data_IF_742512361851
#
_entry.id   IF_742512361851
#
_cell.length_a   1.000
_cell.length_b   1.000
_cell.length_c   1.000
_cell.angle_alpha   90.00
_cell.angle_beta   90.00
_cell.angle_gamma   90.00
#
_symmetry.space_group_name_H-M   'P 1'
#
loop_
_entity.id
_entity.type
_entity.pdbx_description
1 polymer ?
#
# COMPACT_ATOMS: atom_id res chain seq x y z
N UNK A 1 0.75 10.55 3.76
CA UNK A 1 1.92 9.37 3.97
C UNK A 1 2.63 10.02 3.16
N UNK A 2 3.12 8.61 2.05
CA UNK A 2 3.91 8.67 0.61
C UNK A 2 3.35 7.43 0.44
N UNK A 3 3.02 7.08 -0.98
CA UNK A 3 2.75 6.06 -1.56
C UNK A 3 4.19 5.87 -2.64
N UNK A 4 4.88 4.63 -2.56
CA UNK A 4 5.68 4.58 -3.77
C UNK A 4 5.35 4.25 -4.45
N UNK A 5 6.08 4.46 -5.77
CA UNK A 5 6.32 3.20 -7.52
C UNK A 5 5.93 1.91 -7.07
N UNK A 6 5.09 1.62 -7.76
CA UNK A 6 5.05 0.19 -7.51
C UNK A 6 6.49 -0.88 -8.45
N UNK A 7 7.07 -1.51 -7.80
CA UNK A 7 7.92 -2.80 -8.58
C UNK A 7 8.14 -4.02 -8.38
N UNK A 8 9.11 -4.29 -8.55
CA UNK A 8 9.00 -5.94 -9.44
C UNK A 8 7.96 -6.83 -10.04
N UNK A 9 7.74 -6.10 -11.01
CA UNK A 9 6.13 -6.16 -11.74
C UNK A 9 6.58 -7.66 -12.26
N UNK A 10 5.64 -8.42 -12.10
CA UNK A 10 5.84 -9.80 -12.23
C UNK A 10 4.41 -10.69 -12.93
N UNK A 11 4.66 -11.60 -13.98
CA UNK A 11 3.10 -12.01 -13.75
C UNK A 11 3.03 -13.42 -13.55
N UNK A 12 1.48 -13.63 -12.81
CA UNK A 12 1.22 -14.62 -12.02
C UNK A 12 0.22 -15.49 -13.13
N UNK A 13 0.38 -16.73 -13.14
CA UNK A 13 -0.74 -17.05 -13.79
C UNK A 13 -1.28 -18.81 -13.24
N UNK A 14 -0.98 -19.21 -12.21
CA UNK A 14 -0.95 -20.21 -10.99
C UNK A 14 -1.72 -19.40 -9.97
N UNK A 15 -2.04 -18.31 -9.38
CA UNK A 15 -2.69 -17.96 -7.96
C UNK A 15 -4.23 -18.34 -8.29
N UNK A 16 -4.93 -17.81 -9.56
CA UNK A 16 -6.45 -18.09 -9.94
C UNK A 16 -6.39 -18.80 -11.70
N UNK A 17 -6.63 -19.57 -11.40
CA UNK A 17 -6.92 -20.31 -12.53
C UNK A 17 -8.02 -19.65 -13.63
N UNK A 18 -6.76 -19.78 -14.81
CA UNK A 18 -7.06 -19.19 -15.88
C UNK A 18 -7.22 -17.86 -15.89
N UNK A 19 -7.03 -17.21 -15.23
CA UNK A 19 -6.75 -15.38 -15.05
C UNK A 19 -4.76 -15.12 -15.34
N UNK A 20 -4.56 -13.82 -15.94
CA UNK A 20 -3.09 -13.80 -16.08
C UNK A 20 -3.29 -12.94 -15.38
N UNK A 21 -2.36 -12.33 -14.03
CA UNK A 21 -2.16 -11.46 -12.34
C UNK A 21 -1.04 -10.49 -12.99
N UNK A 22 -1.13 -9.30 -12.54
CA UNK A 22 0.35 -8.75 -12.97
C UNK A 22 0.61 -8.57 -11.44
N UNK A 23 1.21 -8.78 -11.14
CA UNK A 23 2.11 -8.65 -9.86
C UNK A 23 2.90 -7.43 -9.36
N UNK A 24 2.90 -6.53 -8.68
CA UNK A 24 3.69 -5.80 -7.62
C UNK A 24 3.62 -5.21 -6.80
N UNK A 25 4.95 -5.06 -6.10
CA UNK A 25 5.53 -4.53 -4.48
C UNK A 25 4.83 -3.38 -4.34
N UNK A 26 4.72 -2.95 -3.16
CA UNK A 26 3.98 -1.51 -2.75
C UNK A 26 4.93 -1.39 -1.56
N UNK A 27 5.10 0.18 -1.47
CA UNK A 27 5.78 0.70 0.21
C UNK A 27 4.83 2.22 0.84
N UNK A 28 4.33 1.51 1.48
CA UNK A 28 3.56 2.84 2.19
C UNK A 28 4.57 3.27 3.23
N UNK A 29 5.15 4.65 2.67
CA UNK A 29 6.31 5.38 3.97
C UNK A 29 5.17 6.34 4.56
N UNK A 30 6.04 6.72 5.93
CA UNK A 30 5.63 7.54 7.02
C UNK A 30 7.45 8.83 6.80
N UNK A 31 6.44 9.75 5.75
CA UNK A 31 7.39 10.75 5.38
C UNK A 31 7.15 11.75 6.49
N UNK A 32 5.70 11.93 7.04
CA UNK A 32 5.69 13.02 8.08
C UNK A 32 6.33 13.88 9.21
N UNK A 33 5.53 14.47 10.06
CA UNK A 33 6.76 14.80 11.26
C UNK A 33 6.20 14.02 12.79
N UNK A 34 5.14 13.15 12.66
CA UNK A 34 4.51 12.29 13.35
C UNK A 34 3.98 10.79 13.38
N UNK A 35 4.06 9.82 13.74
CA UNK A 35 3.51 8.78 13.55
C UNK A 35 2.30 8.75 12.88
N UNK A 36 1.92 7.76 11.61
CA UNK A 36 0.74 7.71 11.03
C UNK A 36 -0.27 6.57 12.23
N UNK A 37 -0.80 7.18 13.56
CA UNK A 37 -1.21 5.75 14.36
C UNK A 37 -2.18 6.29 14.65
N UNK A 38 -3.01 4.83 14.29
CA UNK A 38 -4.47 5.07 14.89
C UNK A 38 -4.52 3.60 16.03
N UNK A 39 -5.44 3.75 17.12
CA UNK A 39 -6.52 3.46 18.11
C UNK A 39 -7.66 2.97 17.70
N UNK A 40 -7.60 1.52 17.49
CA UNK A 40 -8.69 0.82 17.45
C UNK A 40 -9.44 0.67 18.41
N UNK A 41 -11.08 0.41 18.81
CA UNK A 41 -11.76 0.33 19.64
C UNK A 41 -12.89 -0.12 19.20
N UNK A 42 -13.37 -1.73 19.64
CA UNK A 42 -14.26 -2.63 18.68
C UNK A 42 -15.47 -2.24 18.70
N UNK A 43 -15.79 -1.78 17.37
CA UNK A 43 -17.29 -2.02 17.12
C UNK A 43 -18.56 -3.40 16.85
N UNK A 44 -17.34 -4.29 16.88
CA UNK A 44 -18.11 -5.97 16.75
C UNK A 44 -17.00 -6.76 16.37
N UNK A 45 -17.36 -7.73 16.03
CA UNK A 45 -16.64 -9.25 15.64
C UNK A 45 -15.71 -8.96 14.66
N UNK A 46 -16.05 -8.43 13.84
CA UNK A 46 -15.13 -7.98 12.66
C UNK A 46 -14.26 -6.93 12.35
N UNK A 47 -14.66 -5.36 12.83
CA UNK A 47 -14.83 -4.04 12.84
C UNK A 47 -14.17 -4.09 14.51
N UNK A 48 -13.10 -2.32 14.26
CA UNK A 48 -13.14 -1.68 15.34
C UNK A 48 -13.16 -0.32 14.54
N UNK A 49 -13.82 1.24 15.04
CA UNK A 49 -13.99 2.28 15.30
C UNK A 49 -12.06 2.70 15.43
N UNK A 50 -11.69 3.20 14.06
CA UNK A 50 -10.04 3.38 14.14
C UNK A 50 -10.38 5.25 14.66
N UNK A 51 -9.48 5.72 15.82
CA UNK A 51 -9.18 6.70 16.12
C UNK A 51 -7.67 7.29 15.52
N UNK A 52 -7.19 7.98 14.84
CA UNK A 52 -5.83 8.48 14.92
C UNK A 52 -5.39 9.28 16.16
N UNK A 53 -4.19 8.89 16.44
CA UNK A 53 -3.43 10.02 17.58
C UNK A 53 -2.34 10.77 16.82
N UNK A 54 -2.32 12.22 17.10
CA UNK A 54 -1.11 13.06 16.33
C UNK A 54 -0.81 13.52 17.60
N UNK A 55 0.36 13.65 17.80
CA UNK A 55 1.35 14.38 18.79
C UNK A 55 1.66 16.06 18.76
N UNK A 56 1.41 16.61 19.25
CA UNK A 56 1.38 18.19 19.39
C UNK A 56 2.93 18.78 20.15
N UNK A 57 3.27 19.45 18.89
CA UNK A 57 4.70 19.90 19.37
C UNK A 57 5.44 20.56 20.71
N UNK A 58 4.23 21.15 21.19
CA UNK A 58 4.33 21.61 22.69
C UNK A 58 4.06 20.69 23.90
N UNK A 59 3.88 18.91 23.44
CA UNK A 59 3.26 17.83 24.42
C UNK A 59 1.92 18.05 24.13
N UNK A 60 1.12 16.72 24.63
CA UNK A 60 0.07 16.46 24.82
C UNK A 60 -0.29 15.84 23.16
N UNK A 61 -1.49 15.59 23.16
CA UNK A 61 -1.71 14.21 22.14
C UNK A 61 -3.45 15.03 21.58
N UNK A 62 -3.56 14.82 20.54
CA UNK A 62 -5.20 14.57 19.63
C UNK A 62 -5.39 13.31 19.47
N UNK A 63 -6.41 13.14 19.72
CA UNK A 63 -7.31 12.31 18.86
C UNK A 63 -7.86 12.46 18.01
N UNK A 64 -8.36 12.24 16.74
CA UNK A 64 -9.24 12.76 15.76
C UNK A 64 -9.70 11.62 15.22
N UNK A 65 -11.09 11.89 14.37
CA UNK A 65 -12.04 10.89 14.04
C UNK A 65 -12.52 11.12 12.21
N UNK A 66 -11.69 10.72 11.67
CA UNK A 66 -11.52 10.73 10.17
C UNK A 66 -12.66 9.82 9.77
N UNK A 67 -13.49 8.77 10.14
CA UNK A 67 -14.28 7.50 10.28
C UNK A 67 -13.36 6.42 9.60
N UNK A 68 -11.73 6.68 9.81
CA UNK A 68 -10.96 5.08 9.62
C UNK A 68 -11.73 3.77 10.89
N UNK A 69 -11.49 3.12 9.96
CA UNK A 69 -11.95 1.50 10.31
C UNK A 69 -10.91 0.77 10.54
N UNK A 70 -10.71 -0.58 11.59
CA UNK A 70 -9.73 -1.28 11.77
C UNK A 70 -10.66 -2.46 11.29
N UNK A 71 -10.47 -3.63 10.02
CA UNK A 71 -11.47 -5.03 9.55
C UNK A 71 -9.96 -5.85 10.17
N UNK A 72 -10.83 -7.27 10.52
CA UNK A 72 -10.25 -8.21 10.81
C UNK A 72 -10.08 -9.36 9.78
N UNK A 73 -9.29 -8.91 8.35
CA UNK A 73 -8.89 -9.03 7.40
C UNK A 73 -8.32 -10.57 7.28
N UNK A 74 -9.05 -11.62 6.84
CA UNK A 74 -8.18 -12.73 6.28
C UNK A 74 -7.43 -12.87 5.73
N UNK A 75 -6.07 -13.28 5.65
CA UNK A 75 -4.96 -13.40 4.72
C UNK A 75 -4.93 -14.60 3.98
N UNK A 76 -5.02 -14.89 2.91
CA UNK A 76 -5.22 -15.86 1.95
C UNK A 76 -3.66 -16.81 2.48
N UNK A 77 -3.80 -18.27 2.72
CA UNK A 77 -2.62 -18.68 2.79
C UNK A 77 -1.81 -18.86 4.14
N UNK A 78 -2.93 -17.41 4.91
CA UNK A 78 -2.31 -17.05 6.44
C UNK A 78 -3.69 -17.30 7.23
N UNK A 79 -2.91 -16.19 8.46
CA UNK A 79 -4.45 -16.52 9.74
C UNK A 79 -4.89 -14.82 9.35
N UNK A 80 -5.76 -14.34 10.44
CA UNK A 80 -6.87 -13.06 10.34
C UNK A 80 -5.55 -12.02 11.15
N UNK A 81 -5.75 -11.04 10.45
CA UNK A 81 -5.07 -9.66 11.31
C UNK A 81 -5.78 -8.41 11.48
N UNK A 82 -5.97 -8.06 12.32
CA UNK A 82 -6.68 -6.25 12.65
C UNK A 82 -5.73 -5.40 11.69
N UNK A 83 -6.63 -4.64 10.84
CA UNK A 83 -5.59 -4.19 9.27
C UNK A 83 -6.33 -3.00 9.68
N UNK A 84 -5.71 -1.84 8.79
CA UNK A 84 -6.46 -0.63 8.26
C UNK A 84 -6.95 -1.01 7.44
N UNK A 85 -8.28 -0.37 7.51
CA UNK A 85 -9.34 -0.94 6.01
C UNK A 85 -9.58 -0.17 4.74
N UNK A 86 -9.09 -0.15 3.86
CA UNK A 86 -9.17 0.73 2.98
C UNK A 86 -7.92 1.66 2.56
N UNK A 87 -6.82 1.29 3.68
CA UNK A 87 -5.72 1.69 3.27
C UNK A 87 -4.60 1.58 2.03
N UNK A 88 -5.49 1.30 1.30
CA UNK A 88 -4.92 1.61 -0.09
C UNK A 88 -5.89 0.97 -1.27
N UNK A 89 -6.07 1.52 -2.75
CA UNK A 89 -6.53 1.19 -4.02
C UNK A 89 -5.63 0.66 -5.08
N UNK A 90 -5.74 -0.91 -5.91
CA UNK A 90 -4.91 -0.48 -6.51
C UNK A 90 -5.98 -0.52 -8.13
N UNK A 91 -5.48 0.35 -9.36
CA UNK A 91 -6.18 0.70 -10.05
C UNK A 91 -4.98 0.31 -11.43
N UNK A 92 -5.70 0.50 -12.25
CA UNK A 92 -5.32 0.12 -13.65
C UNK A 92 -5.68 0.33 -14.85
N UNK A 93 -5.39 1.85 -15.21
CA UNK A 93 -5.82 2.43 -15.91
C UNK A 93 -5.43 2.54 -17.65
N UNK A 94 -6.26 2.72 -18.48
CA UNK A 94 -5.72 2.60 -19.88
C UNK A 94 -5.76 4.41 -20.29
N UNK A 95 -4.39 3.91 -21.83
CA UNK A 95 -3.74 5.21 -21.54
C UNK A 95 -3.75 5.06 -22.80
N UNK A 96 -4.47 6.88 -23.89
CA UNK A 96 -4.39 6.89 -25.12
C UNK A 96 -3.04 7.66 -25.37
N UNK A 97 -2.92 7.96 -26.61
CA UNK A 97 -1.84 7.72 -27.61
C UNK A 97 -0.88 9.09 -27.22
N UNK A 98 -1.25 9.97 -26.30
CA UNK A 98 -0.30 10.79 -25.24
C UNK A 98 0.31 10.58 -24.56
N UNK A 99 -0.81 9.47 -23.58
CA UNK A 99 -0.06 8.31 -22.11
C UNK A 99 -0.53 9.61 -20.86
N UNK A 100 -2.19 9.78 -21.43
CA UNK A 100 -3.31 10.57 -20.66
C UNK A 100 -4.04 8.94 -20.25
N UNK A 101 -4.42 8.62 -18.77
CA UNK A 101 -5.64 8.21 -18.71
C UNK A 101 -7.05 8.39 -19.02
N UNK A 102 -7.58 7.51 -19.90
CA UNK A 102 -8.79 7.70 -19.85
C UNK A 102 -10.28 6.77 -19.47
N UNK A 103 -9.65 5.42 -19.04
CA UNK A 103 -10.64 4.37 -18.37
C UNK A 103 -9.77 4.10 -17.31
N UNK A 104 -11.02 3.22 -16.44
CA UNK A 104 -10.55 2.65 -15.56
C UNK A 104 -10.84 1.22 -15.79
N UNK A 105 -9.81 0.51 -16.16
CA UNK A 105 -9.71 -1.21 -16.57
C UNK A 105 -10.30 -2.25 -15.77
N UNK A 106 -9.15 -2.21 -14.66
CA UNK A 106 -9.44 -2.90 -13.27
C UNK A 106 -9.01 -2.48 -11.96
N UNK A 107 -9.33 -2.96 -11.29
CA UNK A 107 -8.97 -3.21 -9.93
C UNK A 107 -8.45 -4.19 -9.19
N UNK A 108 -7.37 -4.02 -8.27
CA UNK A 108 -6.87 -5.45 -7.52
C UNK A 108 -7.43 -5.11 -5.94
N UNK A 109 -7.32 -6.69 -5.75
CA UNK A 109 -8.18 -6.90 -4.20
C UNK A 109 -7.68 -6.37 -2.80
N UNK A 110 -5.95 -6.34 -3.23
CA UNK A 110 -5.47 -5.64 -2.24
C UNK A 110 -5.63 -4.24 -1.85
N UNK A 111 -6.72 -3.95 -0.46
CA UNK A 111 -7.05 -2.56 -0.02
C UNK A 111 -7.01 -2.57 1.88
N UNK A 112 -6.11 -3.30 1.99
CA UNK A 112 -6.18 -3.39 3.89
C UNK A 112 -4.36 -3.80 4.21
N UNK A 113 -3.72 -2.80 5.39
CA UNK A 113 -2.53 -2.90 5.44
C UNK A 113 -2.33 -2.77 6.88
N UNK A 114 -1.18 -3.49 7.50
CA UNK A 114 -0.64 -3.32 8.76
C UNK A 114 -1.00 -2.25 9.57
N UNK A 115 -0.20 -1.02 9.03
CA UNK A 115 0.95 0.02 8.87
C UNK A 115 1.40 -0.45 10.30
N UNK A 116 2.75 -0.82 10.18
CA UNK A 116 3.22 -1.17 11.42
C UNK A 116 5.01 -0.93 10.32
N UNK A 117 6.26 -1.19 10.97
CA UNK A 117 7.60 -0.41 11.34
C UNK A 117 8.04 -1.95 10.42
N UNK A 118 8.00 -1.77 9.01
CA UNK A 118 9.08 -3.26 8.75
C UNK A 118 10.20 -2.77 8.62
N UNK A 119 10.26 -1.30 7.33
CA UNK A 119 11.77 -1.30 6.79
C UNK A 119 11.23 0.56 7.22
N UNK A 120 13.01 0.42 7.76
CA UNK A 120 13.77 1.41 8.17
C UNK A 120 14.10 2.61 6.95
N UNK A 121 13.49 2.75 6.05
CA UNK A 121 13.62 3.55 4.66
C UNK A 121 14.13 5.08 4.32
N UNK A 122 14.07 5.54 5.92
CA UNK A 122 14.47 7.02 6.07
C UNK A 122 15.04 7.33 7.31
N UNK A 123 16.74 6.40 7.85
CA UNK A 123 16.29 6.77 9.47
C UNK A 123 16.95 8.41 9.51
N UNK A 124 17.29 9.12 8.71
CA UNK A 124 17.83 10.07 9.33
C UNK A 124 17.10 11.00 9.17
N UNK A 125 15.37 10.67 9.23
CA UNK A 125 14.18 11.63 9.90
C UNK A 125 14.05 12.25 10.67
N UNK A 126 14.22 13.77 11.69
CA UNK A 126 13.87 14.21 12.91
C UNK A 126 12.84 12.94 13.22
N UNK A 127 13.00 12.55 14.77
CA UNK A 127 11.53 12.19 15.46
C UNK A 127 11.50 10.49 14.71
N UNK A 128 12.61 9.89 13.62
CA UNK A 128 12.68 8.58 13.80
C UNK A 128 13.23 7.90 14.58
N UNK A 129 12.50 6.65 15.32
CA UNK A 129 13.12 6.10 15.97
C UNK A 129 13.82 4.75 15.58
N UNK A 130 14.97 4.24 15.93
CA UNK A 130 15.66 3.62 15.96
C UNK A 130 15.84 1.78 15.53
N UNK A 131 14.50 1.72 16.72
CA UNK A 131 14.08 0.45 16.35
C UNK A 131 12.32 0.37 16.20
N UNK A 132 11.67 -0.47 15.47
CA UNK A 132 10.39 -0.66 15.62
C UNK A 132 9.54 -0.51 16.95
N UNK A 133 8.48 0.70 16.53
CA UNK A 133 7.72 0.55 17.56
C UNK A 133 6.20 0.00 16.96
N UNK A 134 5.75 -0.22 15.91
CA UNK A 134 4.91 -0.80 15.80
C UNK A 134 4.84 -1.50 15.07
N UNK A 135 5.26 -3.10 15.48
CA UNK A 135 5.21 -4.66 15.24
C UNK A 135 4.30 -5.18 14.23
N UNK A 136 3.99 -6.19 13.82
CA UNK A 136 2.89 -6.74 13.28
C UNK A 136 2.01 -6.70 14.18
N UNK A 137 0.64 -6.47 13.19
CA UNK A 137 -0.60 -6.65 13.15
C UNK A 137 -1.32 -7.57 13.92
N UNK A 138 -1.95 -7.95 15.47
CA UNK A 138 -2.55 -8.45 15.94
C UNK A 138 -3.37 -9.41 15.62
N UNK A 139 -3.37 -10.67 15.51
CA UNK A 139 -4.11 -11.89 14.93
C UNK A 139 -5.00 -12.31 16.11
N UNK A 140 -5.45 -12.05 17.20
CA UNK A 140 -6.00 -12.13 18.53
C UNK A 140 -7.74 -11.38 18.35
N UNK A 141 -8.12 -12.25 17.97
CA UNK A 141 -9.92 -12.17 16.96
C UNK A 141 -10.52 -11.67 18.80
N UNK A 142 -10.19 -11.53 19.83
CA UNK A 142 -11.16 -11.53 21.14
C UNK A 142 -10.30 -9.58 21.81
N UNK A 143 -9.41 -9.27 21.02
CA UNK A 143 -8.69 -8.02 21.46
C UNK A 143 -9.75 -6.75 21.56
N UNK A 144 -10.25 -6.29 22.29
CA UNK A 144 -11.48 -5.03 22.55
C UNK A 144 -10.65 -3.98 22.08
N UNK A 145 -9.29 -3.81 21.92
CA UNK A 145 -8.61 -2.21 21.55
C UNK A 145 -7.22 -3.01 21.15
N UNK A 146 -6.82 -1.98 20.07
CA UNK A 146 -5.36 -2.06 19.28
C UNK A 146 -4.89 -1.25 18.82
N UNK A 147 -3.75 -0.93 18.53
CA UNK A 147 -3.14 0.44 18.07
C UNK A 147 -2.20 -0.15 17.20
N UNK A 148 -2.31 0.01 15.59
CA UNK A 148 -1.37 0.03 14.76
C UNK A 148 -0.32 1.62 14.25
N UNK A 149 0.23 1.57 13.40
CA UNK A 149 0.68 2.81 12.82
C UNK A 149 1.99 2.71 12.21
N UNK A 150 2.79 3.72 11.62
CA UNK A 150 4.29 3.76 11.17
C UNK A 150 4.93 4.50 11.51
N UNK A 151 5.54 4.39 12.29
CA UNK A 151 6.58 5.49 12.86
C UNK A 151 7.71 6.39 11.62
N UNK A 152 7.96 7.57 12.03
CA UNK A 152 8.35 8.61 11.25
C UNK A 152 10.17 7.93 10.65
N UNK A 153 9.98 7.84 9.40
CA UNK A 153 10.86 7.52 8.28
C UNK A 153 11.47 5.75 8.02
N UNK A 154 10.26 5.29 8.73
CA UNK A 154 9.72 3.65 8.81
C UNK A 154 8.46 3.71 7.80
N UNK A 155 8.30 2.51 6.92
CA UNK A 155 7.86 2.28 5.98
C UNK A 155 6.61 0.55 5.95
N UNK A 156 5.38 0.56 5.51
CA UNK A 156 4.82 -0.79 5.96
C UNK A 156 5.05 -1.23 4.17
N UNK A 157 6.09 -2.23 4.07
CA UNK A 157 6.49 -2.75 2.64
C UNK A 157 5.60 -4.04 2.57
N UNK A 158 5.14 -4.31 1.15
CA UNK A 158 4.52 -5.62 0.54
C UNK A 158 4.91 -5.58 -0.40
N UNK A 159 6.28 -7.22 -0.61
CA UNK A 159 6.43 -7.76 -1.71
C UNK A 159 5.68 -8.11 -2.90
N UNK A 160 5.79 -8.28 -4.59
CA UNK A 160 5.22 -8.98 -5.07
C UNK A 160 4.09 -9.91 -4.92
N UNK A 161 4.99 -10.98 -4.28
CA UNK A 161 4.55 -12.42 -4.02
C UNK A 161 3.93 -12.51 -2.74
N UNK A 162 3.08 -11.03 -1.90
CA UNK A 162 2.58 -11.13 -1.04
C UNK A 162 0.77 -11.34 -1.49
N UNK A 163 -0.19 -12.38 -0.81
CA UNK A 163 -1.12 -12.60 -1.14
C UNK A 163 -2.22 -11.16 -1.49
N UNK A 164 -2.77 -10.85 -2.53
CA UNK A 164 -3.41 -10.03 -3.00
C UNK A 164 -2.87 -9.08 -3.87
N UNK A 165 -1.77 -9.00 -3.64
CA UNK A 165 -0.34 -7.91 -4.36
C UNK A 165 -0.59 -8.44 -5.80
N UNK A 166 -1.58 -7.72 -6.46
CA UNK A 166 -1.82 -8.27 -7.99
C UNK A 166 -2.94 -7.35 -8.58
N UNK A 167 -2.81 -7.16 -10.08
CA UNK A 167 -4.77 -6.61 -10.80
C UNK A 167 -4.50 -7.67 -11.69
N UNK A 168 -5.89 -8.09 -12.04
CA UNK A 168 -5.74 -9.22 -13.10
C UNK A 168 -6.20 -8.36 -13.97
N UNK A 169 -4.73 -8.91 -15.17
CA UNK A 169 -4.70 -8.22 -16.59
C UNK A 169 -5.29 -9.11 -17.72
N UNK A 170 -6.07 -10.47 -17.73
CA UNK A 170 -6.32 -11.68 -18.43
C UNK A 170 -7.38 -10.75 -19.73
N UNK A 171 -6.78 -11.12 -20.79
CA UNK A 171 -7.25 -10.60 -22.26
C UNK A 171 -7.15 -8.89 -22.58
N UNK A 172 -6.12 -8.10 -21.88
CA UNK A 172 -6.29 -6.86 -21.99
C UNK A 172 -4.81 -6.52 -22.47
N UNK A 173 -4.96 -5.46 -23.81
CA UNK A 173 -3.90 -5.14 -25.18
C UNK A 173 -3.70 -3.71 -24.89
N UNK A 174 -2.51 -3.44 -25.13
CA UNK A 174 -2.09 -1.77 -25.33
C UNK A 174 -1.64 -1.06 -23.97
N UNK A 175 -1.65 -0.28 -23.51
CA UNK A 175 -0.77 0.96 -22.70
C UNK A 175 -1.69 1.39 -22.22
N UNK A 176 -1.24 1.21 -20.49
CA UNK A 176 -2.03 1.14 -19.55
C UNK A 176 -1.25 1.98 -17.84
N UNK A 177 -1.86 2.77 -17.02
CA UNK A 177 -1.14 2.95 -16.06
C UNK A 177 -1.06 2.26 -14.90
N UNK A 178 -0.53 1.13 -14.14
CA UNK A 178 -0.76 0.61 -12.97
C UNK A 178 -0.20 1.59 -11.89
N UNK A 179 -1.46 2.03 -10.85
CA UNK A 179 -1.48 2.60 -10.05
C UNK A 179 -1.38 2.05 -8.95
N UNK A 180 -0.60 2.29 -7.87
CA UNK A 180 -1.51 2.27 -6.11
C UNK A 180 -1.37 3.66 -5.73
N UNK A 181 -2.54 3.93 -4.46
CA UNK A 181 -2.60 4.99 -3.54
C UNK A 181 -2.80 4.43 -2.35
N UNK A 182 -1.99 4.92 -1.31
CA UNK A 182 -2.31 5.26 -0.29
C UNK A 182 -3.46 6.05 0.11
N UNK A 183 -4.46 5.38 1.29
CA UNK A 183 -5.32 6.08 1.66
C UNK A 183 -6.43 6.76 1.26
N UNK A 184 -6.99 6.19 0.23
CA UNK A 184 -7.88 6.40 -0.83
C UNK A 184 -9.50 7.34 -0.19
N UNK A 185 -9.12 6.96 1.17
CA UNK A 185 -10.65 7.71 1.11
C UNK A 185 -10.20 8.54 2.62
N UNK A 186 -9.53 9.22 2.93
CA UNK A 186 -8.33 9.97 4.05
C UNK A 186 -9.10 9.86 5.30
N UNK A 187 -8.55 8.40 5.72
CA UNK A 187 -8.85 7.77 6.78
C UNK A 187 -7.75 7.98 7.56
N UNK A 188 -6.84 8.87 7.18
CA UNK A 188 -5.91 9.43 8.45
C UNK A 188 -5.55 11.03 7.67
N UNK A 189 -5.36 11.54 8.66
CA UNK A 189 -5.13 13.15 8.42
C UNK A 189 -3.95 13.40 8.27
N UNK A 190 -3.43 13.46 7.07
CA UNK A 190 -1.55 13.75 6.58
C UNK A 190 -1.61 15.25 6.14
N UNK A 191 -0.22 15.00 6.44
CA UNK A 191 0.00 16.65 6.19
C UNK A 191 0.65 17.59 4.30
N UNK A 192 0.11 16.33 3.78
CA UNK A 192 0.26 16.46 2.22
C UNK A 192 -0.82 15.18 2.04
N UNK A 193 -1.94 15.08 0.97
CA UNK A 193 -2.62 14.47 0.82
C UNK A 193 -2.26 14.46 -0.82
N UNK A 194 -1.18 14.84 -1.88
CA UNK A 194 -1.47 14.80 -2.78
C UNK A 194 -0.11 13.86 -3.52
N UNK A 195 0.61 13.65 -2.70
CA UNK A 195 1.97 12.85 -2.78
C UNK A 195 1.72 11.07 -2.34
N UNK A 196 -0.05 10.87 -2.33
CA UNK A 196 -0.49 9.40 -1.77
C UNK A 196 -0.52 8.76 -2.83
N UNK A 197 0.06 9.24 -4.18
CA UNK A 197 -0.44 8.49 -5.57
C UNK A 197 0.95 7.77 -6.04
N UNK A 198 1.23 6.60 -6.74
CA UNK A 198 2.11 6.54 -7.64
C UNK A 198 1.76 5.42 -8.77
N UNK A 199 2.41 5.39 -10.10
CA UNK A 199 1.91 4.69 -11.02
C UNK A 199 3.49 4.39 -11.87
N UNK A 200 3.51 2.86 -12.40
CA UNK A 200 4.43 2.81 -13.17
C UNK A 200 3.12 2.53 -14.67
N UNK A 201 4.09 3.20 -15.71
CA UNK A 201 3.45 2.49 -17.09
C UNK A 201 3.97 1.45 -17.46
N UNK A 202 3.00 0.24 -18.31
CA UNK A 202 3.19 -1.15 -18.50
C UNK A 202 2.41 -1.21 -19.60
N UNK A 203 2.75 -2.07 -20.88
CA UNK A 203 2.50 -2.47 -22.11
C UNK A 203 1.78 -4.06 -21.75
N UNK A 204 0.48 -4.29 -22.06
CA UNK A 204 0.14 -5.12 -21.80
C UNK A 204 -0.45 -6.18 -23.48
N UNK A 205 -0.09 -7.07 -23.62
CA UNK A 205 0.53 -8.05 -22.91
C UNK A 205 1.48 -7.84 -21.93
N UNK A 206 2.00 -7.70 -20.63
CA UNK A 206 3.32 -7.46 -19.90
C UNK A 206 4.36 -8.22 -20.33
N UNK A 207 5.54 -7.91 -20.44
CA UNK A 207 6.96 -8.38 -21.07
C UNK A 207 8.06 -7.38 -20.26
N UNK A 208 8.77 -7.61 -19.04
CA UNK A 208 9.66 -6.96 -18.51
C UNK A 208 10.28 -6.23 -19.96
N UNK A 209 11.41 -5.20 -18.92
CA UNK A 209 12.05 -4.41 -19.88
C UNK A 209 11.68 -2.78 -20.44
N UNK A 210 11.61 -2.03 -21.32
CA UNK A 210 10.79 -1.44 -21.80
C UNK A 210 9.65 -1.51 -22.69
N UNK A 211 8.79 -0.48 -21.44
CA UNK A 211 7.37 -0.55 -21.86
C UNK A 211 6.99 -0.41 -23.10
N UNK A 212 7.16 0.76 -24.06
CA UNK A 212 7.59 1.38 -25.01
C UNK A 212 5.66 1.93 -25.58
N UNK A 213 5.48 2.26 -24.28
CA UNK A 213 4.03 3.51 -24.43
C UNK A 213 4.47 4.28 -23.99
N UNK A 214 3.29 5.60 -24.53
CA UNK A 214 3.51 6.92 -24.19
C UNK A 214 3.53 7.19 -22.50
N UNK A 215 4.43 8.54 -22.81
CA UNK A 215 4.89 8.70 -21.11
C UNK A 215 5.68 7.65 -20.46
N UNK A 216 5.70 6.50 -20.62
CA UNK A 216 6.98 5.62 -20.04
C UNK A 216 8.00 6.45 -20.06
N UNK A 217 8.66 6.13 -18.63
CA UNK A 217 10.32 6.81 -18.53
C UNK A 217 11.02 5.59 -19.11
N UNK A 218 12.25 6.33 -19.10
CA UNK A 218 13.63 5.27 -19.70
C UNK A 218 13.96 3.93 -19.22
N UNK A 219 13.17 4.14 -17.68
CA UNK A 219 13.42 3.03 -16.63
C UNK A 219 12.79 1.50 -17.12
N UNK A 220 13.97 0.61 -17.85
CA UNK A 220 13.06 -0.90 -17.61
C UNK A 220 12.37 -1.01 -16.21
N UNK A 221 11.40 -1.38 -16.61
CA UNK A 221 10.19 -2.31 -15.59
C UNK A 221 10.40 -4.10 -15.55
N UNK A 222 10.38 -4.34 -14.57
CA UNK A 222 10.66 -5.56 -14.20
C UNK A 222 11.56 -6.53 -14.31
N UNK A 223 12.87 -5.47 -15.19
CA UNK A 223 14.42 -5.99 -15.03
C UNK A 223 14.96 -6.13 -14.01
N UNK A 224 14.44 -5.78 -12.73
CA UNK A 224 15.33 -5.80 -11.47
C UNK A 224 15.42 -7.16 -10.59
N UNK A 225 16.31 -7.99 -11.34
CA UNK A 225 17.16 -8.63 -10.56
C UNK A 225 18.00 -7.84 -9.39
N UNK A 226 17.70 -8.26 -8.64
CA UNK A 226 18.50 -7.25 -7.25
C UNK A 226 18.15 -5.78 -7.39
N UNK A 227 17.02 -5.31 -6.62
CA UNK A 227 16.69 -4.84 -5.44
C UNK A 227 15.14 -4.88 -5.06
N UNK A 228 15.25 -5.78 -4.11
CA UNK A 228 13.56 -5.51 -3.44
C UNK A 228 14.61 -5.27 -2.26
N UNK A 229 14.58 -3.57 -2.01
CA UNK A 229 15.43 -3.26 -0.97
C UNK A 229 15.30 -3.32 0.66
N UNK A 230 14.03 -4.76 0.42
CA UNK A 230 13.37 -4.74 1.57
C UNK A 230 12.97 -6.18 1.53
N UNK A 231 14.03 -7.45 0.84
CA UNK A 231 14.30 -8.70 0.88
C UNK A 231 14.60 -8.91 1.75
N UNK A 232 13.49 -9.33 3.25
CA UNK A 232 14.06 -10.07 4.72
C UNK A 232 14.56 -11.36 4.55
#
# INVERSE_FOLDING_TARGET
MVMKRPFGLELDRSEVRGRTLLRAGNSIDNVGTGPAELHGTRLGPRFMRGRQRIYKRGGGRLGINTGARLFFKFVPGQKRYWKFYRAASFTLWRLDGDGRRIDLARRGPKVSYCLRDLSHSRPGRSRSPRRFVYPACSTDPAKRRVTIGTSVGWSDVYPPGYPEQWIDVTGLRGCFSYQHTADPADGLYESDEDNNSASVTVRLPFRPGRQRCPGAGSTPVGDEETSDPYRY
#
